data_IF_704088864583
#
_entry.id   IF_704088864583
#
_cell.length_a   1.000
_cell.length_b   1.000
_cell.length_c   1.000
_cell.angle_alpha   90.00
_cell.angle_beta   90.00
_cell.angle_gamma   90.00
#
_symmetry.space_group_name_H-M   'P 1'
#
loop_
_entity.id
_entity.type
_entity.pdbx_description
1 polymer ?
#
# COMPACT_ATOMS: atom_id res chain seq x y z
N UNK A 1 4.80 22.86 8.55
CA UNK A 1 6.18 22.32 9.22
C UNK A 1 6.35 20.65 8.29
N UNK A 2 7.29 20.75 7.20
CA UNK A 2 6.88 19.50 6.30
C UNK A 2 8.52 18.65 6.71
N UNK A 3 8.28 17.87 7.90
CA UNK A 3 8.98 16.95 8.50
C UNK A 3 9.46 15.81 6.99
N UNK A 4 10.90 16.19 6.91
CA UNK A 4 11.23 14.98 5.74
C UNK A 4 10.93 13.55 6.19
N UNK A 5 10.60 13.16 5.66
CA UNK A 5 9.74 11.82 5.68
C UNK A 5 11.18 10.76 5.44
N UNK A 6 11.21 9.88 6.37
CA UNK A 6 12.46 9.25 5.54
C UNK A 6 11.91 8.15 4.81
N UNK A 7 12.84 7.63 3.74
CA UNK A 7 12.68 6.67 2.71
C UNK A 7 11.96 5.73 2.86
N UNK A 8 12.10 4.96 4.48
CA UNK A 8 10.62 4.08 4.66
C UNK A 8 9.13 4.85 4.56
N UNK A 9 9.41 6.03 5.65
CA UNK A 9 8.12 6.35 5.76
C UNK A 9 7.04 6.63 4.26
N UNK A 10 8.27 7.26 3.29
CA UNK A 10 7.34 7.46 1.67
C UNK A 10 7.06 6.87 1.48
N UNK A 11 7.87 5.55 1.28
CA UNK A 11 7.41 4.28 0.41
C UNK A 11 5.99 3.64 1.25
N UNK A 12 6.17 4.11 2.80
CA UNK A 12 4.68 3.52 3.21
C UNK A 12 3.54 4.34 3.02
N UNK A 13 3.91 5.55 3.12
CA UNK A 13 2.88 6.73 2.63
C UNK A 13 2.42 6.31 1.35
N UNK A 14 3.23 6.31 0.32
CA UNK A 14 3.23 5.82 -1.01
C UNK A 14 1.88 4.61 -1.16
N UNK A 15 2.77 3.02 -0.47
CA UNK A 15 1.60 2.00 -1.11
C UNK A 15 0.55 2.29 -0.35
N UNK A 16 0.40 3.21 1.06
CA UNK A 16 -1.50 3.39 1.12
C UNK A 16 -2.03 4.03 0.14
N UNK A 17 -1.08 5.12 -0.84
CA UNK A 17 -2.01 5.82 -2.16
C UNK A 17 -2.34 5.03 -2.67
N UNK A 18 -1.05 4.07 -3.04
CA UNK A 18 -1.70 2.51 -3.92
C UNK A 18 -2.89 1.73 -3.98
N UNK A 19 -2.85 1.75 -2.62
CA UNK A 19 -4.21 1.02 -1.90
C UNK A 19 -5.54 2.04 -1.83
N UNK A 20 -5.33 2.67 -1.98
CA UNK A 20 -6.39 4.10 -2.58
C UNK A 20 -7.11 3.46 -3.54
N UNK A 21 -6.34 2.65 -5.10
CA UNK A 21 -7.03 3.29 -6.15
C UNK A 21 -7.76 2.14 -6.31
N UNK A 22 -7.53 1.07 -5.82
CA UNK A 22 -8.61 -0.55 -5.81
C UNK A 22 -8.67 -1.23 -4.08
N UNK A 23 -9.38 -0.53 -3.60
CA UNK A 23 -9.57 -0.70 -2.47
C UNK A 23 -10.15 -2.16 -2.52
N UNK A 24 -10.63 -3.07 -3.06
CA UNK A 24 -10.82 -3.79 -2.55
C UNK A 24 -10.12 -5.25 -3.44
N UNK A 25 -9.08 -5.14 -4.10
CA UNK A 25 -8.39 -5.80 -5.03
C UNK A 25 -6.25 -5.15 -4.48
N UNK A 26 -6.43 -4.06 -3.88
CA UNK A 26 -4.94 -3.67 -3.83
C UNK A 26 -4.77 -3.73 -2.60
N UNK A 27 -5.33 -4.14 -1.17
CA UNK A 27 -4.83 -3.98 0.13
C UNK A 27 -3.82 -4.22 0.60
N UNK A 28 -2.27 -3.46 -0.23
CA UNK A 28 -0.76 -3.88 0.30
C UNK A 28 -1.24 -3.39 1.66
N UNK A 29 -0.17 -4.98 2.52
CA UNK A 29 0.31 -5.11 3.70
C UNK A 29 2.30 -5.48 3.59
N UNK A 30 2.23 -4.74 4.79
CA UNK A 30 4.05 -5.29 5.20
C UNK A 30 3.78 -6.41 5.77
N UNK A 31 5.21 -7.48 5.06
CA UNK A 31 5.12 -8.42 6.08
C UNK A 31 6.73 -8.74 6.29
N UNK A 32 6.90 -9.91 7.12
CA UNK A 32 8.32 -10.38 7.08
C UNK A 32 8.24 -11.67 6.23
N UNK A 33 9.33 -12.02 5.42
CA UNK A 33 9.45 -13.14 4.33
C UNK A 33 10.16 -14.37 5.59
N UNK A 34 8.95 -15.17 5.66
CA UNK A 34 9.65 -16.62 6.33
C UNK A 34 10.34 -17.50 5.88
N UNK A 35 10.24 -17.66 4.40
CA UNK A 35 11.21 -18.03 3.37
C UNK A 35 11.43 -17.79 2.38
N UNK A 36 12.40 -18.40 1.59
CA UNK A 36 12.37 -17.57 0.17
C UNK A 36 11.45 -17.42 -0.87
N UNK A 37 10.88 -16.28 -1.52
CA UNK A 37 10.21 -15.90 -2.02
C UNK A 37 10.71 -15.33 -3.57
N UNK A 38 9.78 -15.52 -4.51
CA UNK A 38 10.03 -14.03 -5.88
C UNK A 38 8.78 -13.65 -5.86
N UNK A 39 9.13 -12.23 -6.17
CA UNK A 39 8.01 -11.52 -6.59
C UNK A 39 7.46 -11.52 -7.81
N UNK A 40 6.41 -10.46 -7.99
CA UNK A 40 6.11 -10.40 -9.25
C UNK A 40 6.42 -10.10 -10.42
N UNK A 41 7.75 -9.17 -10.00
CA UNK A 41 8.23 -8.80 -11.52
C UNK A 41 9.90 -9.81 -11.49
N UNK A 42 9.97 -11.02 -10.78
CA UNK A 42 11.10 -12.01 -10.78
C UNK A 42 12.17 -11.54 -9.51
N UNK A 43 12.12 -10.37 -8.95
CA UNK A 43 12.66 -10.13 -7.89
C UNK A 43 12.84 -11.24 -6.52
N UNK A 44 14.14 -11.73 -6.37
CA UNK A 44 14.04 -12.47 -4.89
C UNK A 44 13.76 -12.13 -3.87
N UNK A 45 13.03 -12.57 -2.94
CA UNK A 45 12.87 -11.96 -1.35
C UNK A 45 13.40 -12.58 -0.41
N UNK A 46 14.28 -12.41 0.32
CA UNK A 46 15.03 -13.77 0.99
C UNK A 46 14.55 -13.58 2.29
N UNK A 47 14.47 -15.10 2.73
CA UNK A 47 14.25 -14.94 4.17
C UNK A 47 14.73 -13.71 5.09
N UNK A 48 13.24 -13.38 6.04
CA UNK A 48 13.91 -12.31 6.75
C UNK A 48 13.97 -10.91 6.48
N UNK A 49 13.57 -10.86 4.85
CA UNK A 49 13.34 -9.26 4.28
C UNK A 49 12.00 -8.85 4.58
N UNK A 50 11.52 -7.70 4.28
CA UNK A 50 10.17 -7.20 4.28
C UNK A 50 9.90 -7.10 2.85
N UNK A 51 8.60 -7.15 3.21
CA UNK A 51 7.98 -6.74 1.21
C UNK A 51 6.80 -6.81 1.69
N UNK A 52 6.19 -5.89 0.73
CA UNK A 52 4.21 -6.04 0.78
C UNK A 52 3.66 -7.63 -0.29
N UNK A 53 2.52 -7.25 0.56
CA UNK A 53 1.76 -8.25 -0.23
C UNK A 53 0.60 -8.02 -0.04
N UNK A 54 -0.88 -8.26 -1.42
CA UNK A 54 -1.84 -7.64 -1.60
C UNK A 54 -2.61 -9.06 -1.90
N UNK A 55 -3.59 -8.90 -2.17
CA UNK A 55 -4.86 -10.30 -2.26
C UNK A 55 -5.50 -9.74 -3.81
N UNK A 56 -4.95 -10.87 -4.43
CA UNK A 56 -5.04 -10.84 -6.35
C UNK A 56 -6.79 -11.17 -6.52
N UNK A 57 -7.81 -10.59 -6.52
CA UNK A 57 -9.18 -11.05 -7.04
C UNK A 57 -9.77 -11.77 -5.75
N UNK A 58 -11.09 -12.09 -6.38
CA UNK A 58 -11.83 -12.78 -5.16
C UNK A 58 -11.44 -14.24 -5.17
N UNK A 59 -10.33 -15.00 -6.03
CA UNK A 59 -10.15 -16.05 -5.31
C UNK A 59 -9.00 -16.37 -4.18
N UNK A 60 -9.40 -16.74 -2.83
CA UNK A 60 -8.90 -16.46 -1.62
C UNK A 60 -7.21 -17.50 -1.46
N UNK A 61 -6.47 -17.55 -3.03
CA UNK A 61 -5.28 -18.26 -2.73
C UNK A 61 -4.27 -17.76 -3.22
N UNK A 62 -4.45 -16.33 -3.82
CA UNK A 62 -3.16 -15.38 -5.01
C UNK A 62 -2.87 -14.28 -4.13
N UNK A 63 -2.11 -14.43 -3.53
CA UNK A 63 -1.23 -13.03 -3.13
C UNK A 63 -0.42 -12.73 -3.70
N UNK A 64 -0.30 -11.27 -4.80
CA UNK A 64 0.61 -10.83 -5.34
C UNK A 64 1.51 -10.46 -4.74
N UNK A 65 2.92 -10.29 -4.82
CA UNK A 65 4.33 -10.32 -3.76
C UNK A 65 4.78 -8.88 -4.09
N UNK A 66 5.85 -7.96 -3.47
CA UNK A 66 6.47 -6.71 -3.93
C UNK A 66 7.83 -6.58 -3.04
N UNK A 67 8.55 -7.21 -3.91
CA UNK A 67 9.85 -6.79 -2.70
C UNK A 67 9.75 -5.42 -2.44
N UNK A 68 11.10 -5.07 -1.57
CA UNK A 68 10.90 -3.48 -1.56
C UNK A 68 11.36 -2.56 -3.21
N UNK A 69 12.27 -3.35 -3.27
CA UNK A 69 12.63 -2.35 -4.39
C UNK A 69 11.73 -2.50 -5.47
N UNK A 70 10.87 -3.36 -6.26
CA UNK A 70 9.72 -3.59 -6.52
C UNK A 70 8.54 -2.40 -6.37
N UNK A 71 8.18 -2.23 -4.89
CA UNK A 71 7.43 -1.61 -4.31
C UNK A 71 7.56 0.05 -4.65
N UNK A 72 8.96 0.41 -4.45
CA UNK A 72 9.74 1.50 -4.68
C UNK A 72 9.99 1.74 -6.31
N UNK A 73 9.93 0.79 -6.75
CA UNK A 73 9.93 1.78 -8.78
C UNK A 73 8.30 1.62 -8.95
N UNK A 74 7.43 0.71 -8.48
CA UNK A 74 5.83 0.67 -8.65
C UNK A 74 5.44 2.55 -8.01
N UNK A 75 5.42 2.23 -6.88
CA UNK A 75 5.14 3.74 -6.52
C UNK A 75 6.36 4.80 -7.30
N UNK A 76 6.87 4.87 -7.63
CA UNK A 76 7.71 5.95 -8.19
C UNK A 76 7.16 6.10 -9.43
N UNK A 77 6.66 5.77 -10.31
CA UNK A 77 6.30 5.46 -11.39
C UNK A 77 4.72 5.69 -11.45
N UNK A 78 3.96 5.01 -10.65
CA UNK A 78 2.33 5.54 -10.26
C UNK A 78 1.88 6.41 -9.23
N UNK A 79 2.81 6.81 -8.41
CA UNK A 79 2.48 8.02 -7.86
C UNK A 79 3.66 8.94 -7.69
N UNK A 80 4.77 8.79 -7.39
CA UNK A 80 5.55 10.19 -7.40
C UNK A 80 5.87 10.81 -8.68
N UNK A 81 5.27 10.14 -10.08
CA UNK A 81 5.61 10.97 -11.43
C UNK A 81 4.42 11.16 -11.61
N UNK A 82 3.54 10.93 -11.07
CA UNK A 82 2.37 10.74 -11.83
C UNK A 82 1.60 12.21 -10.40
N UNK A 83 1.71 13.70 -10.74
CA UNK A 83 0.89 14.07 -9.48
C UNK A 83 -0.97 14.25 -9.51
N UNK A 84 -1.57 14.18 -10.79
CA UNK A 84 -2.51 13.93 -10.57
C UNK A 84 -3.29 12.29 -9.98
N UNK A 85 -2.44 11.49 -10.04
CA UNK A 85 -2.95 10.59 -9.70
C UNK A 85 -2.31 10.35 -8.03
N UNK A 86 -1.40 10.91 -7.85
CA UNK A 86 -1.26 11.42 -6.01
C UNK A 86 -2.45 11.83 -5.87
N UNK A 87 -2.85 13.32 -5.92
CA UNK A 87 -3.82 13.82 -5.79
C UNK A 87 -5.37 13.13 -5.42
N UNK A 88 -5.35 12.62 -6.75
CA UNK A 88 -6.25 11.90 -6.64
C UNK A 88 -6.51 10.91 -5.41
N UNK A 89 -5.34 10.29 -4.94
CA UNK A 89 -5.28 9.21 -4.21
C UNK A 89 -5.00 9.21 -2.68
N UNK A 90 -4.66 10.74 -2.64
CA UNK A 90 -4.87 11.43 -1.15
C UNK A 90 -6.47 11.88 -0.99
N UNK A 91 -7.02 12.10 -2.07
CA UNK A 91 -8.45 12.54 -1.90
C UNK A 91 -8.93 11.87 -1.06
N UNK A 92 -9.00 10.74 -2.23
CA UNK A 92 -9.37 9.03 -1.48
C UNK A 92 -9.64 8.73 -0.51
N UNK A 93 -8.50 8.81 -0.08
CA UNK A 93 -7.80 8.32 1.49
C UNK A 93 -8.73 9.46 2.44
N UNK A 94 -8.03 11.01 2.25
CA UNK A 94 -8.80 11.66 2.98
C UNK A 94 -10.60 11.49 3.60
N UNK A 95 -11.37 11.83 2.27
CA UNK A 95 -12.81 11.01 2.35
C UNK A 95 -13.04 9.68 3.00
N UNK A 96 -12.47 8.68 2.93
CA UNK A 96 -12.47 7.16 3.86
C UNK A 96 -12.12 7.95 4.83
N UNK A 97 -10.52 8.39 5.84
CA UNK A 97 -10.52 8.81 6.79
C UNK A 97 -12.06 9.22 7.40
N UNK A 98 -12.58 10.59 7.10
CA UNK A 98 -13.86 11.17 7.19
C UNK A 98 -14.86 9.68 7.39
N UNK A 99 -15.27 9.00 6.50
CA UNK A 99 -16.37 8.76 6.89
C UNK A 99 -16.56 7.49 7.92
N UNK A 100 -14.58 6.82 8.53
CA UNK A 100 -14.31 6.42 9.19
C UNK A 100 -14.89 6.80 10.62
N UNK A 101 -14.30 8.48 10.56
CA UNK A 101 -14.58 8.69 11.85
C UNK A 101 -16.07 9.28 11.98
N UNK A 102 -16.70 9.14 11.45
CA UNK A 102 -18.01 9.75 10.96
C UNK A 102 -18.94 8.40 12.21
N UNK A 103 -18.52 7.12 11.35
CA UNK A 103 -19.12 5.86 11.66
C UNK A 103 -18.84 5.31 13.03
N UNK A 104 -17.08 5.87 13.65
CA UNK A 104 -17.22 5.46 14.82
C UNK A 104 -18.31 6.37 15.80
N UNK A 105 -18.05 7.32 15.58
CA UNK A 105 -18.53 8.17 15.96
C UNK A 105 -20.09 8.49 16.56
N UNK A 106 -20.96 7.58 14.99
CA UNK A 106 -22.10 6.90 15.54
C UNK A 106 -21.84 5.51 16.63
N UNK A 107 -21.58 5.15 16.16
CA UNK A 107 -20.83 3.71 17.08
C UNK A 107 -21.24 4.05 18.28
N UNK A 108 -20.08 5.24 18.95
CA UNK A 108 -19.73 5.30 20.35
C UNK A 108 -20.67 6.02 20.80
N UNK A 109 -21.95 6.70 20.01
CA UNK A 109 -23.68 7.26 20.74
C UNK A 109 -24.33 6.05 20.88
N UNK A 110 -24.28 4.82 20.60
CA UNK A 110 -25.57 3.70 20.72
C UNK A 110 -24.55 3.02 22.22
#
# INVERSE_FOLDING_TARGET
MAGNLTPSDKLAANMKRLSALYPQELCFREVQARKDHIDQFGNSIARGDIYYCYEEGYQFENYGKLSIKSAELLTEILIDRNPSLREATDRINEEREAKLRESMRAFMEQ
#
